data_IF_953021854499
#
_entry.id   IF_953021854499
#
_cell.length_a   1.000
_cell.length_b   1.000
_cell.length_c   1.000
_cell.angle_alpha   90.00
_cell.angle_beta   90.00
_cell.angle_gamma   90.00
#
_symmetry.space_group_name_H-M   'P 1'
#
loop_
_entity.id
_entity.type
_entity.pdbx_description
1 polymer ?
#
# COMPACT_ATOMS: atom_id res chain seq x y z
N UNK A 1 -25.95 -47.87 0.43
CA UNK A 1 -25.82 -46.97 -0.09
C UNK A 1 -25.83 -45.72 1.08
N UNK A 2 -24.29 -44.79 0.56
CA UNK A 2 -24.14 -44.34 2.21
C UNK A 2 -24.32 -42.85 1.97
N UNK A 3 -24.82 -42.58 3.08
CA UNK A 3 -25.63 -41.23 3.33
C UNK A 3 -24.90 -40.15 3.95
N UNK A 4 -23.46 -39.86 3.67
CA UNK A 4 -22.51 -38.74 4.54
C UNK A 4 -21.62 -38.15 3.57
N UNK A 5 -22.00 -37.45 2.96
CA UNK A 5 -21.30 -36.43 1.35
C UNK A 5 -21.96 -35.04 2.72
N UNK A 6 -20.82 -34.65 3.27
CA UNK A 6 -21.19 -32.77 3.81
C UNK A 6 -21.28 -31.99 2.31
N UNK A 7 -22.04 -31.12 3.00
CA UNK A 7 -22.36 -30.40 2.02
C UNK A 7 -21.11 -29.57 0.98
N UNK A 8 -20.66 -29.07 0.36
CA UNK A 8 -19.72 -28.86 -0.40
C UNK A 8 -20.00 -26.91 -0.47
N UNK A 9 -19.42 -26.18 0.36
CA UNK A 9 -19.68 -24.65 -0.22
C UNK A 9 -20.22 -24.19 1.03
N UNK A 10 -19.94 -24.03 2.51
CA UNK A 10 -19.84 -22.98 3.08
C UNK A 10 -19.16 -21.95 3.32
N UNK A 11 -19.55 -20.89 2.09
CA UNK A 11 -18.98 -19.71 1.79
C UNK A 11 -19.07 -19.10 2.91
N UNK A 12 -18.06 -19.30 4.06
CA UNK A 12 -18.28 -17.97 5.35
C UNK A 12 -18.34 -16.88 4.87
N UNK A 13 -19.39 -16.36 5.38
CA UNK A 13 -18.83 -14.73 5.63
C UNK A 13 -17.77 -14.24 6.26
N UNK A 14 -17.02 -13.22 5.23
CA UNK A 14 -15.80 -12.73 5.75
C UNK A 14 -15.92 -12.22 7.02
N UNK A 15 -14.71 -12.33 8.24
CA UNK A 15 -14.95 -12.15 9.68
C UNK A 15 -14.78 -10.77 9.76
N UNK A 16 -15.68 -9.96 10.30
CA UNK A 16 -16.04 -8.65 10.81
C UNK A 16 -14.59 -8.52 11.62
N UNK A 17 -13.54 -9.06 11.96
CA UNK A 17 -12.27 -8.44 12.53
C UNK A 17 -11.67 -8.89 11.29
N UNK A 18 -11.64 -9.30 10.20
CA UNK A 18 -11.09 -9.14 9.08
C UNK A 18 -11.29 -7.86 8.15
N UNK A 19 -12.44 -7.36 7.94
CA UNK A 19 -13.45 -5.78 7.57
C UNK A 19 -12.34 -4.95 8.26
N UNK A 20 -12.39 -5.05 9.60
CA UNK A 20 -11.72 -4.21 10.37
C UNK A 20 -10.14 -3.89 10.46
N UNK A 21 -9.82 -4.84 10.10
CA UNK A 21 -8.02 -5.15 10.32
C UNK A 21 -7.38 -4.20 9.06
N UNK A 22 -8.86 -4.39 7.26
CA UNK A 22 -8.22 -4.45 6.37
C UNK A 22 -8.76 -2.58 6.26
N UNK A 23 -9.37 -1.97 7.34
CA UNK A 23 -9.97 -0.42 7.10
C UNK A 23 -8.82 -0.11 8.09
N UNK A 24 -7.83 -0.39 8.88
CA UNK A 24 -7.06 0.12 9.75
C UNK A 24 -5.76 -0.13 8.97
N UNK A 25 -5.13 -1.31 8.54
CA UNK A 25 -4.36 -1.19 7.42
C UNK A 25 -4.48 0.01 6.20
N UNK A 26 -5.34 -0.04 5.46
CA UNK A 26 -5.78 0.99 4.75
C UNK A 26 -5.49 2.38 5.07
N UNK A 27 -6.02 2.74 6.17
CA UNK A 27 -5.68 4.21 7.27
C UNK A 27 -4.03 4.28 6.76
N UNK A 28 -3.83 3.08 8.00
CA UNK A 28 -2.44 3.43 8.08
C UNK A 28 -1.26 3.43 6.81
N UNK A 29 -1.51 2.90 6.09
CA UNK A 29 -1.07 3.05 4.53
C UNK A 29 -1.52 4.40 4.01
N UNK A 30 -2.64 4.56 3.54
CA UNK A 30 -3.02 6.08 3.47
C UNK A 30 -2.37 7.12 4.38
N UNK A 31 -2.50 7.39 5.26
CA UNK A 31 -1.49 8.25 5.86
C UNK A 31 -0.21 8.11 5.60
N UNK A 32 0.64 6.61 5.55
CA UNK A 32 1.90 6.76 5.59
C UNK A 32 2.30 7.33 4.39
N UNK A 33 1.94 6.65 3.13
CA UNK A 33 1.89 7.10 1.56
C UNK A 33 1.28 8.41 1.57
N UNK A 34 0.25 9.54 1.49
CA UNK A 34 0.22 10.20 1.42
C UNK A 34 0.61 11.42 2.30
N UNK A 35 1.44 11.05 3.62
CA UNK A 35 2.51 12.05 4.43
C UNK A 35 3.81 12.05 3.78
N UNK A 36 3.98 10.80 3.28
CA UNK A 36 5.29 11.03 3.16
C UNK A 36 5.65 11.79 1.78
N UNK A 37 4.15 11.87 0.02
CA UNK A 37 3.92 12.53 -0.57
C UNK A 37 3.97 13.88 -0.14
N UNK A 38 3.35 14.11 0.48
CA UNK A 38 3.54 15.93 1.02
C UNK A 38 4.61 16.23 1.13
N UNK A 39 5.19 15.22 2.17
CA UNK A 39 6.35 15.98 3.12
C UNK A 39 7.77 15.75 1.97
N UNK A 40 7.58 15.12 0.88
CA UNK A 40 8.57 14.81 -0.21
C UNK A 40 8.28 16.09 -1.29
N UNK A 41 7.07 16.27 -1.69
CA UNK A 41 6.77 17.90 -2.29
C UNK A 41 6.92 19.02 -1.94
N UNK A 42 6.53 19.19 -0.37
CA UNK A 42 6.71 20.71 0.47
C UNK A 42 7.71 21.26 0.97
N UNK A 43 8.77 20.02 1.66
CA UNK A 43 9.95 19.89 1.98
C UNK A 43 11.29 21.09 1.04
N UNK A 44 11.80 21.72 1.31
CA UNK A 44 13.24 22.34 0.55
C UNK A 44 14.45 20.84 0.95
N UNK A 45 14.43 20.72 -0.79
CA UNK A 45 14.74 19.36 -1.00
C UNK A 45 16.68 19.60 -0.46
N UNK A 46 17.64 20.42 -0.28
CA UNK A 46 18.42 20.22 0.74
C UNK A 46 18.31 19.91 2.54
N UNK A 47 17.16 20.20 2.97
CA UNK A 47 16.45 20.07 4.53
C UNK A 47 16.45 18.61 4.00
N UNK A 48 15.45 18.19 2.99
CA UNK A 48 14.89 16.69 3.07
C UNK A 48 16.37 16.08 3.09
N UNK A 49 17.06 16.37 1.87
CA UNK A 49 18.92 15.21 2.38
C UNK A 49 19.19 15.35 2.76
N UNK A 50 19.15 16.75 4.04
CA UNK A 50 19.64 16.09 5.40
C UNK A 50 18.83 15.26 6.62
N UNK A 51 17.98 15.01 6.20
CA UNK A 51 17.10 13.99 6.79
C UNK A 51 16.94 12.66 5.78
N UNK A 52 17.35 12.48 4.55
CA UNK A 52 17.03 11.30 3.66
C UNK A 52 18.08 11.27 2.83
N UNK A 53 19.58 11.05 3.06
CA UNK A 53 20.62 11.83 2.04
C UNK A 53 20.20 11.08 0.77
N UNK A 54 19.60 9.86 0.09
CA UNK A 54 19.09 9.72 -0.99
C UNK A 54 18.26 10.74 -1.83
N UNK A 55 17.69 11.78 -0.77
CA UNK A 55 16.83 12.71 -1.76
C UNK A 55 17.57 13.70 -2.32
N UNK A 56 19.08 13.95 -2.29
CA UNK A 56 19.89 14.97 -2.30
C UNK A 56 21.28 13.96 -3.52
N UNK A 57 21.28 12.81 -3.96
CA UNK A 57 21.43 12.27 -4.31
C UNK A 57 21.27 11.50 -5.87
N UNK A 58 19.78 12.07 -6.32
CA UNK A 58 18.80 11.49 -7.34
C UNK A 58 18.51 13.00 -7.86
N UNK A 59 18.13 12.73 -9.04
CA UNK A 59 17.98 14.05 -10.34
C UNK A 59 16.57 14.54 -8.92
N UNK A 60 16.18 15.58 -9.13
CA UNK A 60 15.29 16.56 -8.42
C UNK A 60 13.73 15.89 -9.13
N UNK A 61 13.57 15.55 -10.25
CA UNK A 61 12.54 15.37 -11.01
C UNK A 61 12.34 13.43 -10.14
N UNK A 62 12.94 12.89 -10.20
CA UNK A 62 12.98 11.55 -9.69
C UNK A 62 12.11 11.84 -8.10
N UNK A 63 12.57 12.58 -7.17
CA UNK A 63 12.04 12.61 -6.03
C UNK A 63 10.95 12.91 -6.71
N UNK A 64 10.42 14.17 -6.88
CA UNK A 64 9.14 14.44 -7.20
C UNK A 64 8.06 13.57 -7.93
N UNK A 65 8.52 12.62 -8.69
CA UNK A 65 7.79 11.85 -9.26
C UNK A 65 7.64 10.96 -8.25
N UNK A 66 8.24 9.99 -7.01
CA UNK A 66 8.29 9.60 -5.77
C UNK A 66 7.35 10.28 -5.22
N UNK A 67 7.40 11.53 -5.22
CA UNK A 67 5.97 12.36 -4.10
C UNK A 67 5.09 12.10 -4.70
N UNK A 68 4.94 11.95 -5.73
CA UNK A 68 3.68 11.97 -6.88
C UNK A 68 2.75 10.36 -6.39
N UNK A 69 3.99 9.46 -6.98
CA UNK A 69 3.39 8.26 -6.75
C UNK A 69 2.80 7.59 -5.48
N UNK A 70 3.48 8.50 -4.34
CA UNK A 70 3.29 7.85 -2.91
C UNK A 70 1.90 8.58 -3.08
N UNK A 71 1.68 9.73 -3.09
CA UNK A 71 0.31 10.36 -3.00
C UNK A 71 -0.67 9.63 -3.57
N UNK A 72 -0.27 9.42 -4.91
CA UNK A 72 -1.42 8.14 -5.60
C UNK A 72 -1.49 7.17 -5.16
N UNK A 73 -0.92 5.92 -4.49
CA UNK A 73 -0.73 5.08 -4.03
C UNK A 73 -1.69 5.34 -2.33
N UNK A 74 -1.57 6.44 -1.88
CA UNK A 74 -1.97 6.77 -0.73
C UNK A 74 -3.60 7.29 -0.61
N UNK A 75 -4.00 7.63 -1.68
CA UNK A 75 -5.21 7.79 -2.35
C UNK A 75 -5.63 7.28 -2.69
N UNK A 76 -5.31 6.50 -3.26
CA UNK A 76 -5.96 4.93 -4.22
C UNK A 76 -6.23 3.63 -3.34
N UNK A 77 -5.36 3.57 -1.98
CA UNK A 77 -5.37 2.87 -0.98
C UNK A 77 -6.63 2.38 -0.19
N UNK A 78 -7.48 3.91 -0.15
CA UNK A 78 -8.63 4.34 0.44
C UNK A 78 -10.15 4.57 0.16
N UNK A 79 -9.60 5.91 -1.01
CA UNK A 79 -11.00 6.64 -1.87
C UNK A 79 -11.43 5.58 -2.36
N UNK A 80 -11.02 4.96 -3.38
CA UNK A 80 -12.03 3.80 -4.44
C UNK A 80 -12.60 3.04 -3.03
N UNK A 81 -12.36 2.79 -2.29
CA UNK A 81 -12.99 1.41 -1.43
C UNK A 81 -13.92 2.47 -0.74
N UNK A 82 -13.69 3.74 0.00
CA UNK A 82 -14.21 4.50 0.75
C UNK A 82 -15.59 4.99 0.21
N UNK A 83 -15.59 5.77 -1.11
CA UNK A 83 -16.71 5.74 -1.79
C UNK A 83 -17.16 4.85 -2.54
N UNK A 84 -16.57 3.50 -3.11
CA UNK A 84 -17.14 2.73 -3.35
C UNK A 84 -17.22 2.48 -4.64
N UNK A 85 -16.65 3.81 -5.30
CA UNK A 85 -16.37 3.81 -7.21
C UNK A 85 -15.44 3.84 -7.45
N UNK A 86 -15.14 2.44 -8.45
CA UNK A 86 -14.60 1.34 -8.96
C UNK A 86 -13.54 0.94 -8.04
N UNK A 87 -14.06 0.52 -6.71
CA UNK A 87 -13.41 -0.22 -5.61
C UNK A 87 -12.08 -1.24 -6.06
N UNK A 88 -12.03 -1.68 -7.23
CA UNK A 88 -10.59 -2.85 -8.13
C UNK A 88 -9.54 -1.58 -7.92
N UNK A 89 -10.23 -0.37 -7.51
CA UNK A 89 -8.48 0.66 -8.05
C UNK A 89 -7.74 0.45 -6.58
N UNK A 90 -8.33 0.41 -5.41
CA UNK A 90 -7.63 -0.08 -4.30
C UNK A 90 -6.82 -1.40 -4.12
N UNK A 91 -7.15 -2.20 -5.03
CA UNK A 91 -6.70 -3.33 -4.92
C UNK A 91 -5.32 -3.11 -5.87
N UNK A 92 -5.33 -2.70 -7.05
CA UNK A 92 -4.31 -2.24 -7.89
C UNK A 92 -3.15 -1.28 -6.93
N UNK A 93 -4.04 -0.36 -6.06
CA UNK A 93 -3.01 1.05 -5.36
C UNK A 93 -2.13 0.15 -4.34
N UNK A 94 -3.01 -1.00 -3.38
CA UNK A 94 -2.32 -1.52 -3.11
C UNK A 94 -0.71 -2.35 -3.22
N UNK A 95 -1.30 -3.13 -4.93
CA UNK A 95 -0.37 -3.57 -5.37
C UNK A 95 1.11 -2.94 -5.76
N UNK A 96 0.32 -1.77 -6.33
CA UNK A 96 1.28 -0.60 -6.66
C UNK A 96 2.30 -0.23 -5.52
N UNK A 97 1.87 0.10 -4.43
CA UNK A 97 2.82 0.39 -3.19
C UNK A 97 3.40 -0.54 -2.40
N UNK A 98 2.97 -2.33 -2.80
CA UNK A 98 4.29 -3.14 -3.14
C UNK A 98 5.55 -3.29 -3.52
N UNK A 99 4.70 -2.96 -4.69
CA UNK A 99 5.85 -2.75 -6.19
C UNK A 99 6.86 -1.70 -6.22
N UNK A 100 6.37 -0.33 -5.56
CA UNK A 100 7.44 0.59 -4.90
C UNK A 100 7.93 0.41 -3.61
N UNK A 101 7.70 -0.16 -2.90
CA UNK A 101 8.34 -0.65 -1.88
C UNK A 101 9.31 -1.87 -2.22
N UNK A 102 9.72 -2.92 -2.90
CA UNK A 102 9.93 -3.53 -3.32
C UNK A 102 11.48 -3.06 -4.06
N UNK A 103 11.26 -1.89 -4.88
CA UNK A 103 11.71 -1.29 -5.37
C UNK A 103 12.82 -0.60 -4.98
N UNK A 104 12.24 0.51 -4.01
CA UNK A 104 13.01 1.04 -2.78
C UNK A 104 13.89 0.24 -2.48
N UNK A 105 13.49 -1.00 -1.81
CA UNK A 105 14.34 -2.24 -1.01
C UNK A 105 15.60 -2.23 -1.75
N UNK A 106 15.24 -2.76 -3.16
CA UNK A 106 16.35 -2.89 -4.16
C UNK A 106 17.36 -1.62 -4.54
N UNK A 107 16.86 -0.58 -4.24
CA UNK A 107 17.50 1.03 -4.98
C UNK A 107 18.75 0.76 -3.32
N UNK A 108 18.18 0.45 -1.84
CA UNK A 108 18.56 1.05 -0.94
C UNK A 108 19.94 -0.17 -1.05
N UNK A 109 19.51 -1.71 -1.13
CA UNK A 109 20.52 -2.41 -1.43
C UNK A 109 21.74 -2.27 -2.26
N UNK A 110 21.42 -1.35 -3.74
CA UNK A 110 22.52 -1.47 -4.53
C UNK A 110 23.36 -0.25 -4.43
N UNK A 111 22.81 0.02 -2.90
CA UNK A 111 23.82 1.31 -2.64
C UNK A 111 24.49 1.09 -1.26
N UNK A 112 24.19 -0.28 -0.88
CA UNK A 112 24.78 -0.41 0.40
C UNK A 112 24.14 -0.17 1.82
N UNK A 113 23.18 0.35 1.55
CA UNK A 113 22.00 1.29 2.58
C UNK A 113 21.04 -0.08 3.19
N UNK A 114 21.34 -1.43 3.23
CA UNK A 114 20.54 -1.99 3.80
C UNK A 114 19.91 -1.89 4.83
N UNK A 115 20.36 -1.36 5.72
CA UNK A 115 20.03 -0.84 7.56
C UNK A 115 18.75 -0.09 7.06
N UNK A 116 18.46 0.45 6.11
CA UNK A 116 17.10 1.38 6.00
C UNK A 116 15.96 0.76 5.41
N UNK A 117 16.11 -0.28 5.31
CA UNK A 117 14.95 -1.18 4.41
C UNK A 117 13.94 -1.69 5.69
N UNK A 118 13.93 -1.72 6.94
CA UNK A 118 13.09 -2.63 7.45
C UNK A 118 11.72 -1.90 7.41
N UNK A 119 11.56 -0.45 7.48
CA UNK A 119 10.29 -0.03 7.22
C UNK A 119 9.67 -0.61 5.84
N UNK A 120 10.28 -0.24 4.81
CA UNK A 120 9.89 -1.15 3.61
C UNK A 120 9.54 -2.15 3.50
N UNK A 121 9.93 -2.69 4.11
CA UNK A 121 9.41 -4.25 4.72
C UNK A 121 8.20 -4.58 5.16
N UNK A 122 8.21 -4.09 6.04
CA UNK A 122 6.98 -3.84 7.05
C UNK A 122 5.43 -3.23 6.17
N UNK A 123 6.08 -1.64 5.09
CA UNK A 123 4.94 -1.61 4.10
C UNK A 123 4.73 -2.56 2.94
N UNK A 124 5.63 -3.45 2.65
CA UNK A 124 5.58 -4.14 1.61
C UNK A 124 4.67 -5.09 2.10
N UNK A 125 4.52 -5.56 2.89
CA UNK A 125 3.95 -6.88 4.05
C UNK A 125 2.18 -6.54 4.25
N UNK A 126 2.36 -5.09 4.58
CA UNK A 126 0.45 -4.33 4.46
C UNK A 126 0.22 -3.73 3.65
N UNK A 127 1.26 -3.77 2.33
CA UNK A 127 0.44 -3.72 1.02
C UNK A 127 -0.51 -4.70 0.39
N UNK A 128 0.69 -6.19 0.80
CA UNK A 128 0.03 -7.01 0.11
C UNK A 128 -1.09 -7.53 1.15
N UNK A 129 -0.95 -7.44 2.35
CA UNK A 129 -2.60 -8.02 3.03
C UNK A 129 -3.64 -6.93 2.47
N UNK A 130 -3.66 -5.88 2.29
CA UNK A 130 -4.55 -5.34 1.93
C UNK A 130 -4.70 -5.54 0.26
N UNK A 131 -3.88 -5.69 -0.63
CA UNK A 131 -4.21 -6.30 -1.83
C UNK A 131 -5.19 -7.94 -1.69
N UNK A 132 -4.18 -8.67 -0.84
CA UNK A 132 -4.94 -10.14 -0.71
C UNK A 132 -6.53 -10.22 -0.37
N UNK A 133 -6.37 -9.30 0.66
CA UNK A 133 -7.35 -9.17 1.56
C UNK A 133 -8.79 -8.75 0.73
N UNK A 134 -8.52 -7.63 -0.23
CA UNK A 134 -9.78 -6.28 -0.74
C UNK A 134 -10.11 -7.25 -1.94
N UNK A 135 -8.69 -7.93 -2.40
CA UNK A 135 -9.13 -9.09 -3.79
C UNK A 135 -10.26 -10.02 -3.72
N UNK A 136 -10.21 -10.44 -2.28
CA UNK A 136 -9.87 -12.32 -2.72
C UNK A 136 -11.07 -12.60 -1.27
N UNK A 137 -10.75 -11.98 -0.21
CA UNK A 137 -11.06 -12.32 1.16
C UNK A 137 -12.57 -11.73 1.99
N UNK A 138 -12.21 -10.22 1.62
CA UNK A 138 -13.26 -9.46 1.33
C UNK A 138 -13.28 -8.40 0.75
N UNK A 139 -13.71 -8.44 -0.37
CA UNK A 139 -14.10 -7.31 -1.27
C UNK A 139 -15.08 -6.62 -1.11
N UNK A 140 -14.79 -5.25 -1.29
CA UNK A 140 -16.06 -4.37 -1.47
C UNK A 140 -16.77 -4.12 -2.61
N UNK A 141 -18.43 -4.11 -2.88
CA UNK A 141 -18.98 -3.93 -3.78
C UNK A 141 -19.20 -2.48 -4.52
N UNK A 142 -19.11 -2.46 -5.74
CA UNK A 142 -19.01 -1.18 -6.12
C UNK A 142 -20.65 -0.76 -5.81
N UNK A 143 -20.37 0.70 -5.59
CA UNK A 143 -21.91 1.56 -5.39
C UNK A 143 -22.38 1.64 -6.50
N UNK A 144 -23.61 0.92 -7.36
CA UNK A 144 -23.97 0.70 -8.41
C UNK A 144 -24.45 -0.60 -8.66
#
# INVERSE_FOLDING_TARGET
MNPLSPPVGVSAKPSKALHAGLWVVQALLGLTFVGSGIWKAFTPLPELAAMIPWAGQVPPAFLYAIAVIDLAGGLGVVLPSLTRIKPGLTVLAALGCALLQVSAIVFHFSRGEAANTPFNFFLVALSLFVFWGRRSRAPIPPRG
#
